data_IF_219119366474
#
_entry.id   IF_219119366474
#
_cell.length_a   1.000
_cell.length_b   1.000
_cell.length_c   1.000
_cell.angle_alpha   90.00
_cell.angle_beta   90.00
_cell.angle_gamma   90.00
#
_symmetry.space_group_name_H-M   'P 1'
#
loop_
_entity.id
_entity.type
_entity.pdbx_description
1 polymer ?
#
# COMPACT_ATOMS: atom_id res chain seq x y z
N UNK A 1 -27.90 -49.29 -25.09
CA UNK A 1 -26.97 -48.97 -23.88
C UNK A 1 -27.17 -47.23 -24.14
N UNK A 2 -28.39 -47.07 -23.48
CA UNK A 2 -28.97 -45.57 -23.33
C UNK A 2 -27.72 -44.71 -22.83
N UNK A 3 -26.90 -43.70 -23.47
CA UNK A 3 -26.09 -42.66 -22.72
C UNK A 3 -27.14 -42.17 -21.70
N UNK A 4 -26.73 -41.54 -20.77
CA UNK A 4 -27.35 -40.14 -19.35
C UNK A 4 -26.28 -38.99 -20.07
N UNK A 5 -26.92 -38.51 -20.76
CA UNK A 5 -26.72 -37.10 -20.66
C UNK A 5 -26.85 -36.33 -18.68
N UNK A 6 -25.33 -35.97 -18.69
CA UNK A 6 -25.40 -35.41 -17.21
C UNK A 6 -25.87 -33.85 -17.72
N UNK A 7 -27.21 -33.86 -17.17
CA UNK A 7 -27.25 -32.17 -17.19
C UNK A 7 -26.29 -31.17 -16.43
N UNK A 8 -25.83 -30.75 -16.74
CA UNK A 8 -24.95 -29.72 -15.90
C UNK A 8 -26.22 -28.63 -15.67
N UNK A 9 -25.98 -28.50 -14.04
CA UNK A 9 -27.32 -27.92 -13.48
C UNK A 9 -26.56 -26.49 -13.62
N UNK A 10 -27.09 -25.52 -14.44
CA UNK A 10 -26.49 -23.74 -14.26
C UNK A 10 -26.86 -23.29 -12.73
N UNK A 11 -25.54 -23.51 -12.00
CA UNK A 11 -25.27 -22.90 -10.59
C UNK A 11 -25.24 -21.36 -11.07
N UNK A 12 -26.41 -20.60 -11.01
CA UNK A 12 -26.24 -19.33 -11.32
C UNK A 12 -25.78 -18.84 -10.04
N UNK A 13 -24.00 -18.50 -10.16
CA UNK A 13 -23.29 -17.82 -8.86
C UNK A 13 -23.90 -16.39 -8.66
N UNK A 14 -24.27 -16.67 -7.30
CA UNK A 14 -25.06 -15.23 -6.75
C UNK A 14 -24.08 -13.89 -6.47
N UNK A 15 -23.53 -13.76 -7.65
CA UNK A 15 -22.85 -12.12 -7.34
C UNK A 15 -23.28 -11.58 -6.28
N UNK A 16 -22.60 -11.27 -5.28
CA UNK A 16 -22.82 -10.39 -4.27
C UNK A 16 -23.03 -9.04 -4.89
N UNK A 17 -23.77 -7.85 -4.86
CA UNK A 17 -23.77 -6.63 -5.19
C UNK A 17 -22.42 -5.98 -4.70
N UNK A 18 -22.13 -4.94 -5.39
CA UNK A 18 -21.10 -3.76 -4.64
C UNK A 18 -21.15 -2.67 -5.36
N UNK A 19 -20.61 -1.89 -4.65
CA UNK A 19 -21.31 0.16 -5.32
C UNK A 19 -20.00 0.88 -4.73
N UNK A 20 -19.53 1.36 -4.80
CA UNK A 20 -18.27 2.73 -4.62
C UNK A 20 -19.04 4.26 -5.40
N UNK A 21 -19.34 4.78 -4.50
CA UNK A 21 -20.03 6.09 -4.59
C UNK A 21 -19.04 7.43 -4.02
N UNK A 22 -19.22 8.22 -5.09
CA UNK A 22 -17.92 9.46 -4.72
C UNK A 22 -18.31 10.58 -4.51
N UNK A 23 -17.53 11.21 -3.60
CA UNK A 23 -18.02 12.69 -3.23
C UNK A 23 -18.76 13.99 -4.10
N UNK A 24 -18.61 13.49 -5.19
CA UNK A 24 -18.87 14.34 -6.16
C UNK A 24 -20.27 13.84 -7.01
N UNK A 25 -20.80 13.09 -6.16
CA UNK A 25 -21.96 11.65 -6.62
C UNK A 25 -21.81 10.80 -7.58
N UNK A 26 -21.05 10.54 -8.38
CA UNK A 26 -20.82 9.89 -9.02
C UNK A 26 -20.68 8.48 -8.47
N UNK A 27 -21.18 7.31 -9.33
CA UNK A 27 -21.49 5.93 -8.65
C UNK A 27 -21.06 5.23 -9.33
N UNK A 28 -20.35 3.76 -8.95
CA UNK A 28 -20.51 2.59 -10.01
C UNK A 28 -20.63 1.61 -9.54
N UNK A 29 -21.46 0.91 -10.05
CA UNK A 29 -21.77 -0.37 -9.72
C UNK A 29 -21.35 -1.50 -10.33
N UNK A 30 -21.28 -2.49 -9.11
CA UNK A 30 -20.46 -3.78 -9.44
C UNK A 30 -20.81 -5.14 -8.87
N UNK A 31 -19.57 -6.31 -8.76
CA UNK A 31 -19.38 -7.07 -8.04
C UNK A 31 -18.81 -6.83 -6.67
N UNK A 32 -19.63 -7.10 -5.78
CA UNK A 32 -18.91 -7.29 -4.35
C UNK A 32 -17.67 -8.16 -4.00
N UNK A 33 -16.26 -7.95 -3.89
CA UNK A 33 -15.60 -8.96 -3.35
C UNK A 33 -15.06 -8.37 -1.90
N UNK A 34 -14.19 -9.54 -1.26
CA UNK A 34 -13.58 -9.66 -0.02
C UNK A 34 -14.92 -9.51 1.00
N UNK A 35 -14.37 -8.69 2.03
CA UNK A 35 -15.55 -8.46 3.26
C UNK A 35 -16.67 -7.59 3.03
N UNK A 36 -18.08 -8.41 3.71
CA UNK A 36 -19.19 -7.69 3.48
C UNK A 36 -19.21 -6.27 4.37
N UNK A 37 -19.33 -5.10 4.27
CA UNK A 37 -19.17 -4.14 4.79
C UNK A 37 -19.08 -2.70 3.99
N UNK A 38 -18.68 -1.57 4.93
CA UNK A 38 -18.78 -0.33 3.90
C UNK A 38 -17.00 0.07 4.57
N UNK A 39 -16.39 0.51 3.26
CA UNK A 39 -15.52 1.34 3.64
C UNK A 39 -15.07 2.97 3.35
N UNK A 40 -14.75 4.07 3.48
CA UNK A 40 -14.44 5.12 3.35
C UNK A 40 -12.79 5.44 3.19
N UNK A 41 -12.36 6.49 1.98
CA UNK A 41 -11.09 6.30 1.97
C UNK A 41 -10.75 7.33 0.64
N UNK A 42 -9.50 7.71 0.09
CA UNK A 42 -8.89 8.44 -0.42
C UNK A 42 -9.31 7.52 -2.31
N UNK A 43 -9.64 7.86 -3.14
CA UNK A 43 -9.81 6.86 -4.18
C UNK A 43 -8.45 7.23 -5.55
N UNK A 44 -7.37 6.55 -5.14
CA UNK A 44 -6.46 6.53 -5.61
C UNK A 44 -6.00 5.33 -7.26
N UNK A 45 -5.29 5.65 -8.10
CA UNK A 45 -5.21 4.29 -8.76
C UNK A 45 -3.52 3.89 -8.89
N UNK A 46 -3.76 2.46 -9.14
CA UNK A 46 -1.78 2.33 -9.42
C UNK A 46 -2.01 1.42 -11.16
N UNK A 47 -0.32 1.69 -11.48
CA UNK A 47 -0.51 1.44 -12.86
C UNK A 47 0.48 0.07 -12.67
N UNK A 48 0.87 -0.42 -11.60
CA UNK A 48 1.74 -1.63 -11.64
C UNK A 48 0.67 -3.23 -12.83
N UNK A 49 1.42 -3.64 -13.02
CA UNK A 49 1.11 -5.19 -14.29
C UNK A 49 1.21 -6.01 -13.17
N UNK A 50 1.65 -5.79 -12.19
CA UNK A 50 1.81 -7.13 -11.09
C UNK A 50 2.48 -6.75 -9.95
N UNK A 51 1.84 -7.49 -8.45
CA UNK A 51 2.07 -7.21 -7.45
C UNK A 51 1.04 -6.55 -6.43
N UNK A 52 -0.24 -7.24 -6.78
CA UNK A 52 -1.19 -6.72 -6.45
C UNK A 52 -1.46 -6.97 -4.69
N UNK A 53 -1.00 -8.10 -4.22
CA UNK A 53 -0.44 -8.50 -3.09
C UNK A 53 0.47 -7.14 -1.93
N UNK A 54 1.56 -7.33 -2.45
CA UNK A 54 2.54 -6.22 -2.09
C UNK A 54 1.86 -4.73 -2.05
N UNK A 55 1.31 -4.68 -3.19
CA UNK A 55 0.23 -3.14 -3.02
C UNK A 55 -0.45 -3.10 -2.07
N UNK A 56 -1.66 -3.70 -1.84
CA UNK A 56 -2.55 -3.79 -1.24
C UNK A 56 -1.88 -3.95 0.42
N UNK A 57 -0.63 -4.67 0.71
CA UNK A 57 -0.31 -4.72 1.77
C UNK A 57 0.51 -3.59 2.14
N UNK A 58 1.20 -2.60 1.53
CA UNK A 58 1.64 -1.55 1.76
C UNK A 58 1.10 -0.49 2.78
N UNK A 59 1.82 -0.19 3.84
CA UNK A 59 1.38 0.67 4.14
C UNK A 59 1.28 1.94 4.09
N UNK A 60 1.84 2.51 3.22
CA UNK A 60 1.53 3.38 2.30
C UNK A 60 0.33 4.12 1.46
N UNK A 61 -0.61 3.12 1.48
CA UNK A 61 -2.20 3.16 1.43
C UNK A 61 -2.85 2.98 2.07
N UNK A 62 -2.54 3.16 3.61
CA UNK A 62 -3.28 3.50 4.47
C UNK A 62 -4.30 5.45 4.23
N UNK A 63 -5.44 4.61 4.87
CA UNK A 63 -6.80 5.45 4.16
C UNK A 63 -7.15 5.61 3.00
N UNK A 64 -6.56 4.96 2.23
CA UNK A 64 -6.82 4.97 0.66
C UNK A 64 -7.65 3.50 -0.53
N UNK A 65 -8.31 3.63 -1.12
CA UNK A 65 -9.00 2.54 -2.09
C UNK A 65 -8.10 2.86 -3.20
N UNK A 66 -7.90 1.49 -3.59
CA UNK A 66 -6.64 1.35 -4.72
C UNK A 66 -7.39 0.92 -6.02
N UNK A 67 -7.67 2.04 -6.82
CA UNK A 67 -8.40 1.28 -8.54
C UNK A 67 -7.03 1.35 -9.11
N UNK A 68 -7.27 -0.25 -9.23
CA UNK A 68 -5.95 -1.09 -10.67
C UNK A 68 -6.15 -0.85 -11.78
N UNK A 69 -5.37 -0.43 -12.35
CA UNK A 69 -5.25 0.21 -13.86
C UNK A 69 -5.46 -1.00 -14.90
N UNK A 70 -4.27 -2.59 -14.33
CA UNK A 70 -4.43 -3.62 -14.48
C UNK A 70 -5.49 -4.79 -14.83
N UNK A 71 -6.21 -4.98 -15.72
CA UNK A 71 -7.49 -5.50 -15.87
C UNK A 71 -7.12 -7.05 -15.15
N UNK A 72 -6.21 -7.91 -15.56
CA UNK A 72 -6.27 -9.50 -14.96
C UNK A 72 -5.48 -9.29 -13.17
N UNK A 73 -6.74 -9.52 -12.06
CA UNK A 73 -5.86 -9.40 -11.45
C UNK A 73 -6.76 -10.79 -10.23
N UNK A 74 -5.62 -11.40 -9.51
CA UNK A 74 -5.99 -12.84 -8.35
C UNK A 74 -5.49 -13.97 -9.84
N UNK A 75 -4.45 -13.82 -10.48
CA UNK A 75 -4.24 -15.06 -11.57
C UNK A 75 -3.22 -15.53 -10.61
N UNK A 76 -2.26 -14.53 -10.34
CA UNK A 76 -1.27 -15.15 -8.79
C UNK A 76 -1.64 -16.34 -8.00
N UNK A 77 -2.91 -15.60 -7.39
CA UNK A 77 -3.24 -15.84 -6.07
C UNK A 77 -2.45 -15.00 -5.06
N UNK A 78 -2.47 -15.64 -4.00
CA UNK A 78 -1.98 -14.95 -2.66
C UNK A 78 -1.24 -15.83 -1.94
N UNK A 79 -0.16 -15.43 -0.80
CA UNK A 79 0.71 -16.49 -0.38
C UNK A 79 1.48 -15.31 1.12
N UNK A 80 1.98 -15.68 2.11
CA UNK A 80 2.69 -15.18 3.00
C UNK A 80 3.70 -14.50 2.78
N UNK A 81 4.60 -14.98 1.81
CA UNK A 81 5.95 -14.19 1.18
C UNK A 81 5.50 -13.18 0.68
N UNK A 82 4.75 -12.90 0.25
CA UNK A 82 4.12 -11.08 -0.45
C UNK A 82 3.53 -10.10 0.18
N UNK A 83 3.58 -10.22 0.95
CA UNK A 83 3.21 -9.47 2.17
C UNK A 83 4.20 -8.72 2.95
N UNK A 84 4.17 -6.97 2.40
CA UNK A 84 4.81 -5.73 2.57
C UNK A 84 4.66 -5.48 4.13
N UNK A 85 3.91 -5.77 5.13
CA UNK A 85 3.17 -5.86 6.59
C UNK A 85 2.98 -6.62 6.82
N UNK A 86 2.57 -6.79 8.31
CA UNK A 86 1.60 -7.51 9.24
C UNK A 86 -0.08 -7.49 9.35
N UNK A 87 -0.32 -6.13 8.95
CA UNK A 87 -1.24 -5.55 8.95
C UNK A 87 -1.87 -4.86 7.50
N UNK A 88 -3.08 -5.36 7.22
CA UNK A 88 -3.51 -4.82 5.57
C UNK A 88 -3.95 -3.08 6.54
N UNK A 89 -3.86 -2.06 5.43
CA UNK A 89 -3.62 -0.78 6.06
C UNK A 89 -5.00 -0.09 4.86
N UNK A 90 -4.87 -0.74 3.94
CA UNK A 90 -5.91 0.16 2.53
C UNK A 90 -7.29 0.04 3.01
N UNK A 91 -8.10 0.56 2.28
CA UNK A 91 -9.32 0.56 2.97
C UNK A 91 -10.05 0.06 2.32
N UNK A 92 -9.73 -0.61 0.35
CA UNK A 92 -10.57 -1.15 -0.41
C UNK A 92 -9.86 -1.25 -1.37
N UNK A 93 -10.41 -1.83 -2.29
CA UNK A 93 -9.53 -2.17 -3.64
C UNK A 93 -10.50 -2.42 -4.65
N UNK A 94 -10.12 -1.57 -5.64
CA UNK A 94 -11.12 -1.89 -7.04
C UNK A 94 -10.37 -2.56 -8.40
N UNK A 95 -11.14 -3.24 -9.12
CA UNK A 95 -10.53 -3.89 -9.93
C UNK A 95 -11.63 -4.16 -11.47
N UNK A 96 -10.97 -4.60 -12.38
CA UNK A 96 -11.52 -3.74 -13.66
C UNK A 96 -12.34 -5.55 -14.03
N UNK A 97 -11.56 -6.49 -14.38
CA UNK A 97 -12.41 -7.99 -14.53
C UNK A 97 -12.72 -8.73 -13.38
N UNK A 98 -13.38 -9.87 -13.35
CA UNK A 98 -13.61 -10.70 -12.49
C UNK A 98 -12.01 -11.57 -11.98
N UNK A 99 -12.44 -11.66 -10.28
CA UNK A 99 -11.28 -12.34 -10.15
C UNK A 99 -11.13 -13.88 -10.69
N UNK A 100 -10.27 -14.25 -11.29
CA UNK A 100 -10.05 -15.96 -11.94
C UNK A 100 -9.32 -16.56 -10.73
N UNK A 101 -9.77 -17.77 -10.58
CA UNK A 101 -8.79 -18.78 -9.88
C UNK A 101 -7.28 -19.09 -10.44
N UNK A 102 -6.52 -19.01 -9.20
CA UNK A 102 -5.37 -18.39 -9.52
C UNK A 102 -4.47 -19.72 -10.38
N UNK A 103 -3.23 -19.87 -10.87
CA UNK A 103 -2.69 -20.55 -11.97
C UNK A 103 -1.86 -20.53 -11.54
N UNK A 104 -1.09 -19.82 -10.50
CA UNK A 104 0.60 -19.76 -10.32
C UNK A 104 0.78 -20.71 -8.93
N UNK A 105 1.63 -21.31 -9.24
CA UNK A 105 2.25 -22.45 -8.14
C UNK A 105 2.49 -21.93 -6.31
N UNK A 106 2.80 -20.76 -6.50
CA UNK A 106 3.12 -20.08 -5.36
C UNK A 106 1.44 -19.73 -4.94
N UNK A 107 0.63 -20.04 -5.12
CA UNK A 107 -0.57 -19.74 -4.59
C UNK A 107 -1.22 -20.60 -3.53
N UNK A 108 -1.71 -20.23 -2.49
CA UNK A 108 -1.59 -20.87 -1.51
C UNK A 108 -3.70 -20.53 -1.29
N UNK A 109 -3.74 -19.07 -1.63
CA UNK A 109 -5.46 -19.01 -1.06
C UNK A 109 -5.82 -17.91 -2.50
N UNK A 110 -6.90 -17.82 -2.59
CA UNK A 110 -7.86 -17.29 -3.38
C UNK A 110 -7.63 -15.67 -3.21
N UNK A 111 -7.52 -14.60 -4.50
CA UNK A 111 -7.47 -13.29 -3.84
C UNK A 111 -8.56 -12.71 -3.02
N UNK A 112 -10.25 -13.30 -3.23
CA UNK A 112 -11.49 -13.44 -2.61
C UNK A 112 -10.96 -13.17 -1.30
N UNK A 113 -11.12 -14.52 -1.26
CA UNK A 113 -11.03 -15.03 0.38
C UNK A 113 -9.99 -14.58 1.14
N UNK A 114 -8.77 -14.16 0.13
CA UNK A 114 -7.72 -13.43 1.51
C UNK A 114 -8.78 -11.84 1.90
N UNK A 115 -9.02 -11.00 0.55
CA UNK A 115 -9.57 -9.90 0.70
C UNK A 115 -10.09 -10.07 2.34
N UNK A 116 -11.15 -11.06 2.11
CA UNK A 116 -12.32 -11.26 2.94
C UNK A 116 -11.28 -11.66 4.31
N UNK A 117 -10.47 -12.85 4.85
CA UNK A 117 -9.84 -12.75 5.50
C UNK A 117 -8.95 -11.86 6.75
N UNK A 118 -8.71 -11.01 5.87
CA UNK A 118 -7.97 -9.57 5.92
C UNK A 118 -9.13 -8.23 6.36
N UNK A 119 -10.35 -8.50 6.30
CA UNK A 119 -11.78 -7.51 6.21
C UNK A 119 -11.06 -6.45 5.15
N UNK A 120 -11.08 -6.55 4.21
CA UNK A 120 -10.65 -5.77 3.47
C UNK A 120 -12.04 -5.44 1.98
N UNK A 121 -13.16 -4.78 1.65
CA UNK A 121 -13.85 -4.43 0.85
C UNK A 121 -13.27 -4.52 -0.26
N UNK A 122 -13.54 -5.51 -1.52
CA UNK A 122 -13.53 -5.44 -2.86
C UNK A 122 -14.67 -5.05 -3.82
N UNK A 123 -14.46 -4.36 -5.01
CA UNK A 123 -15.41 -4.20 -6.41
C UNK A 123 -14.76 -4.63 -7.23
N UNK A 124 -15.31 -5.36 -7.99
CA UNK A 124 -14.53 -5.61 -9.50
C UNK A 124 -15.71 -5.80 -10.61
N UNK A 125 -15.81 -5.66 -11.88
CA UNK A 125 -16.55 -5.59 -13.39
C UNK A 125 -16.57 -3.83 -13.10
N UNK A 126 -15.78 -3.29 -12.82
CA UNK A 126 -16.08 -1.60 -12.87
C UNK A 126 -15.26 -1.01 -14.32
N UNK A 127 -15.72 -0.42 -14.72
CA UNK A 127 -14.54 0.57 -15.96
C UNK A 127 -13.56 1.79 -14.93
N UNK A 128 -12.42 0.57 -14.76
CA UNK A 128 -11.51 1.42 -14.03
C UNK A 128 -10.83 2.48 -15.12
N UNK A 129 -10.78 1.92 -15.96
CA UNK A 129 -9.87 3.29 -17.26
C UNK A 129 -10.90 4.31 -16.93
N UNK A 130 -12.38 4.40 -17.12
CA UNK A 130 -12.92 5.76 -16.89
C UNK A 130 -12.75 6.42 -15.22
N UNK A 131 -12.68 5.40 -14.52
CA UNK A 131 -12.17 5.83 -12.91
C UNK A 131 -10.65 6.81 -12.62
N UNK A 132 -10.22 6.00 -13.69
CA UNK A 132 -8.70 6.50 -13.69
C UNK A 132 -8.33 8.20 -14.20
N UNK A 133 -9.19 8.12 -15.33
CA UNK A 133 -9.24 9.16 -16.26
C UNK A 133 -9.90 10.64 -15.06
N UNK A 134 -10.81 9.75 -14.51
CA UNK A 134 -11.39 10.87 -13.64
C UNK A 134 -10.43 11.24 -12.65
N UNK A 135 -9.68 10.69 -11.99
CA UNK A 135 -8.80 10.52 -11.13
C UNK A 135 -7.50 11.44 -11.48
N UNK A 136 -6.99 11.48 -13.07
CA UNK A 136 -6.38 12.25 -13.82
C UNK A 136 -6.74 13.51 -13.85
N UNK A 137 -7.93 13.94 -14.14
CA UNK A 137 -8.59 15.22 -14.57
C UNK A 137 -8.70 16.00 -13.42
N UNK A 138 -9.40 15.14 -12.20
CA UNK A 138 -9.72 15.86 -11.23
C UNK A 138 -9.14 15.87 -10.02
N UNK A 139 -7.93 15.27 -9.90
CA UNK A 139 -7.43 15.00 -8.67
C UNK A 139 -7.94 13.34 -8.24
N UNK A 140 -7.74 13.07 -6.74
CA UNK A 140 -7.72 11.45 -5.99
C UNK A 140 -9.25 12.01 -5.24
N UNK A 141 -10.38 12.01 -5.62
CA UNK A 141 -11.55 11.88 -4.82
C UNK A 141 -11.92 11.35 -3.82
N UNK A 142 -12.72 11.95 -3.09
CA UNK A 142 -13.29 11.22 -1.53
C UNK A 142 -14.08 9.93 -2.20
N UNK A 143 -13.79 8.55 -1.75
CA UNK A 143 -15.11 7.65 -2.23
C UNK A 143 -15.58 6.68 -1.00
N UNK A 144 -16.77 6.39 -1.23
CA UNK A 144 -17.20 5.39 -0.03
C UNK A 144 -17.46 3.78 -1.02
N UNK A 145 -17.09 2.64 -0.39
CA UNK A 145 -17.10 1.46 -0.80
C UNK A 145 -18.17 0.55 -0.22
N UNK A 146 -18.95 -0.28 -0.74
CA UNK A 146 -20.08 -0.97 -0.02
C UNK A 146 -19.71 -2.17 -0.71
N UNK A 147 -20.14 -3.29 0.22
CA UNK A 147 -20.16 -4.85 -0.50
C UNK A 147 -21.37 -5.35 0.14
N UNK A 148 -22.85 -5.39 -0.57
CA UNK A 148 -23.68 -5.68 0.53
C UNK A 148 -24.50 -6.89 -0.21
N UNK A 149 -24.98 -7.98 0.72
CA UNK A 149 -25.43 -9.42 0.20
C UNK A 149 -26.82 -9.01 -0.36
N UNK A 150 -27.87 -8.55 -0.21
CA UNK A 150 -28.84 -8.05 -0.62
C UNK A 150 -29.06 -7.13 -1.50
N UNK A 151 -28.19 -6.60 -1.80
CA UNK A 151 -27.50 -5.28 -2.98
C UNK A 151 -28.56 -3.98 -2.43
N UNK A 152 -29.24 -4.03 -1.64
CA UNK A 152 -29.98 -2.55 -0.98
C UNK A 152 -28.96 -1.63 -0.28
N UNK A 153 -28.61 -0.71 -1.06
CA UNK A 153 -27.74 0.38 -0.42
C UNK A 153 -28.19 2.06 -0.65
N UNK A 154 -27.92 2.58 0.43
CA UNK A 154 -28.40 3.73 0.99
C UNK A 154 -27.82 4.96 0.51
N UNK A 155 -27.50 5.17 -0.86
CA UNK A 155 -26.96 6.34 -1.66
C UNK A 155 -26.56 6.91 -1.08
N UNK A 156 -27.98 7.77 -0.48
CA UNK A 156 -27.65 9.37 0.18
C UNK A 156 -26.73 9.49 1.47
N UNK A 157 -27.06 7.87 1.77
CA UNK A 157 -25.48 7.70 3.38
C UNK A 157 -24.35 7.10 2.64
N UNK A 158 -23.87 6.63 1.51
CA UNK A 158 -22.30 6.64 1.10
C UNK A 158 -22.01 8.27 0.69
N UNK A 159 -22.90 8.53 0.15
CA UNK A 159 -22.39 9.74 -0.71
C UNK A 159 -22.19 11.01 0.68
N UNK A 160 -22.86 10.86 1.83
CA UNK A 160 -22.82 11.53 3.25
C UNK A 160 -21.73 11.43 3.69
N UNK A 161 -20.88 10.08 3.45
CA UNK A 161 -20.09 9.25 4.09
C UNK A 161 -18.75 9.79 3.26
N UNK A 162 -18.60 9.96 1.64
CA UNK A 162 -17.76 10.41 0.92
C UNK A 162 -17.40 12.00 1.52
N UNK A 163 -18.12 12.39 1.46
CA UNK A 163 -18.23 14.21 1.69
C UNK A 163 -18.00 14.47 2.76
N UNK A 164 -17.93 14.07 4.11
CA UNK A 164 -17.58 14.04 5.39
C UNK A 164 -16.29 13.56 5.79
N UNK A 165 -15.60 12.24 5.19
CA UNK A 165 -14.53 12.09 5.57
C UNK A 165 -13.88 13.00 5.06
N UNK A 166 -12.83 13.42 6.26
CA UNK A 166 -11.73 14.87 6.14
C UNK A 166 -10.76 14.76 5.04
N UNK A 167 -10.38 13.48 4.51
CA UNK A 167 -9.12 13.23 3.41
C UNK A 167 -7.79 13.04 3.99
N UNK A 168 -6.96 13.14 3.45
CA UNK A 168 -5.15 12.65 3.97
C UNK A 168 -4.58 13.65 4.07
N UNK A 169 -5.15 15.13 3.88
CA UNK A 169 -4.24 16.84 4.41
C UNK A 169 -4.44 16.45 5.83
N UNK A 170 -2.81 17.04 6.43
CA UNK A 170 -3.09 17.20 7.62
C UNK A 170 -3.58 16.28 8.23
N UNK A 171 -3.24 14.85 7.94
CA UNK A 171 -3.43 13.60 8.82
C UNK A 171 -1.89 12.71 9.02
N UNK A 172 -1.12 12.78 10.23
CA UNK A 172 -0.34 11.82 10.47
C UNK A 172 -0.86 10.69 10.37
N UNK A 173 -0.65 10.02 9.38
CA UNK A 173 -1.34 8.06 9.34
C UNK A 173 0.48 7.38 9.76
N UNK A 174 1.67 8.13 9.58
CA UNK A 174 2.72 7.89 9.84
C UNK A 174 2.68 6.61 11.31
N UNK A 175 2.28 7.95 12.02
CA UNK A 175 2.01 7.34 13.74
C UNK A 175 1.05 6.09 14.25
N UNK A 176 0.43 6.22 13.05
CA UNK A 176 -1.10 4.47 13.33
C UNK A 176 -0.43 3.40 12.86
N UNK A 177 0.53 2.97 11.74
CA UNK A 177 1.12 2.43 10.81
C UNK A 177 2.62 1.54 11.39
N UNK A 178 3.37 2.68 12.24
CA UNK A 178 4.42 2.52 12.77
C UNK A 178 4.57 1.79 13.93
N UNK A 179 5.74 0.89 13.97
CA UNK A 179 5.87 -0.09 15.31
C UNK A 179 6.02 0.80 16.43
N UNK A 180 5.28 0.00 17.25
CA UNK A 180 5.08 0.41 18.57
C UNK A 180 6.80 0.20 19.72
N UNK A 181 7.71 -0.70 19.21
CA UNK A 181 8.66 -0.62 19.94
C UNK A 181 9.66 -0.87 18.94
N UNK A 182 11.13 -0.65 19.57
CA UNK A 182 11.82 -1.68 18.52
C UNK A 182 12.48 -2.68 18.25
N UNK A 183 12.27 -3.30 17.10
CA UNK A 183 12.96 -4.96 16.61
C UNK A 183 13.88 -5.01 15.62
N UNK A 184 14.49 -6.16 15.66
CA UNK A 184 15.80 -6.55 14.61
C UNK A 184 14.88 -6.92 13.66
N UNK A 185 15.69 -6.69 12.58
CA UNK A 185 14.93 -7.39 11.72
C UNK A 185 15.77 -8.43 11.50
N UNK A 186 15.16 -9.63 11.10
CA UNK A 186 16.10 -10.79 11.22
C UNK A 186 16.97 -11.23 9.58
N UNK A 187 17.27 -10.34 9.59
CA UNK A 187 18.19 -10.80 8.08
C UNK A 187 17.70 -11.28 6.96
N UNK A 188 16.49 -11.46 7.22
CA UNK A 188 15.67 -12.09 5.75
C UNK A 188 15.92 -11.34 4.57
N UNK A 189 16.69 -11.71 3.66
CA UNK A 189 17.25 -11.27 2.01
C UNK A 189 15.77 -11.18 1.51
N UNK A 190 15.95 -10.53 0.09
CA UNK A 190 14.64 -10.63 -0.81
C UNK A 190 14.91 -12.46 -1.33
N UNK A 191 13.40 -12.59 -1.82
CA UNK A 191 12.72 -13.92 -1.93
C UNK A 191 13.57 -14.49 -3.56
N UNK A 192 13.64 -15.87 -3.69
CA UNK A 192 14.45 -16.01 -4.57
C UNK A 192 13.85 -17.52 -5.23
N UNK A 193 13.46 -17.97 -6.54
CA UNK A 193 12.51 -18.81 -6.87
C UNK A 193 12.81 -20.33 -6.39
N UNK A 194 14.21 -20.35 -6.66
CA UNK A 194 14.64 -21.68 -5.78
C UNK A 194 14.78 -22.20 -4.57
N UNK A 195 15.07 -21.04 -3.43
CA UNK A 195 15.71 -21.18 -2.38
C UNK A 195 14.73 -20.39 -1.61
N UNK A 196 13.70 -19.38 -1.81
CA UNK A 196 13.16 -18.68 -0.88
C UNK A 196 13.36 -17.53 -0.42
N UNK A 197 13.54 -17.30 0.96
CA UNK A 197 13.99 -16.64 1.87
C UNK A 197 15.21 -17.39 2.21
N UNK A 198 16.22 -16.51 1.52
CA UNK A 198 17.68 -16.66 2.67
C UNK A 198 17.97 -15.54 3.55
N UNK A 199 18.78 -15.78 5.08
CA UNK A 199 19.36 -15.16 5.53
C UNK A 199 20.60 -14.42 5.36
N UNK A 200 21.13 -13.07 5.82
CA UNK A 200 22.41 -13.30 5.46
C UNK A 200 23.04 -13.23 6.99
N UNK A 201 24.22 -14.09 6.98
CA UNK A 201 25.00 -14.88 7.78
C UNK A 201 25.92 -13.94 8.07
N UNK A 202 26.64 -12.55 7.54
CA UNK A 202 27.64 -11.55 7.84
C UNK A 202 27.34 -10.15 7.48
N UNK A 203 27.24 -9.62 8.91
CA UNK A 203 26.71 -8.00 9.08
C UNK A 203 27.68 -6.93 8.96
N UNK A 204 27.55 -6.09 7.89
CA UNK A 204 28.79 -5.26 7.70
C UNK A 204 28.77 -3.62 8.17
N UNK A 205 27.47 -3.26 8.17
CA UNK A 205 26.91 -2.05 8.30
C UNK A 205 25.68 -2.34 9.39
N UNK A 206 25.68 -1.32 10.07
CA UNK A 206 24.25 -1.04 11.25
C UNK A 206 23.44 -0.15 11.28
N UNK A 207 22.40 -0.03 10.44
CA UNK A 207 21.21 0.38 10.07
C UNK A 207 20.01 0.51 11.18
N UNK A 208 19.86 2.14 11.89
CA UNK A 208 18.99 2.43 12.14
C UNK A 208 17.75 3.00 11.34
N UNK A 209 16.76 2.08 11.31
CA UNK A 209 15.61 2.65 10.49
C UNK A 209 14.08 3.14 11.23
N UNK A 210 14.06 4.03 10.70
CA UNK A 210 12.90 4.63 11.63
C UNK A 210 11.71 4.63 10.44
N UNK A 211 10.29 4.04 11.45
CA UNK A 211 9.25 3.30 10.51
C UNK A 211 8.19 4.43 10.56
N UNK A 212 8.25 4.72 9.75
CA UNK A 212 6.69 5.75 8.83
C UNK A 212 5.45 4.79 8.39
N UNK A 213 5.97 3.73 8.31
CA UNK A 213 5.33 2.64 7.37
C UNK A 213 6.09 1.56 6.73
N UNK A 214 7.30 1.11 7.38
CA UNK A 214 8.15 0.59 6.53
C UNK A 214 8.09 -0.91 5.48
N UNK A 215 8.02 -0.94 4.64
CA UNK A 215 7.81 -2.38 3.41
C UNK A 215 8.66 -3.35 4.04
N UNK A 216 8.04 -4.35 3.97
CA UNK A 216 9.20 -5.53 4.40
C UNK A 216 10.30 -5.85 3.48
N UNK A 217 10.05 -5.82 2.38
CA UNK A 217 11.08 -5.88 0.97
C UNK A 217 12.20 -4.33 0.94
N UNK A 218 12.24 -3.57 1.44
CA UNK A 218 13.05 -2.63 2.09
C UNK A 218 14.17 -2.65 3.29
N UNK A 219 13.83 -3.45 3.74
CA UNK A 219 14.38 -4.44 4.87
C UNK A 219 15.34 -5.36 4.08
N UNK A 220 14.22 -6.45 2.83
CA UNK A 220 15.28 -7.25 2.33
C UNK A 220 16.59 -6.88 1.60
N UNK A 221 16.20 -5.75 0.82
CA UNK A 221 17.31 -5.38 0.46
C UNK A 221 18.27 -4.91 1.19
N UNK A 222 18.41 -4.12 2.31
CA UNK A 222 19.23 -3.99 3.00
C UNK A 222 20.16 -4.83 3.38
N UNK A 223 19.49 -5.89 4.08
CA UNK A 223 19.96 -7.97 4.39
C UNK A 223 20.84 -8.67 3.23
N UNK A 224 20.63 -7.64 1.69
CA UNK A 224 21.12 -8.23 0.95
C UNK A 224 22.65 -7.89 0.75
N UNK A 225 22.64 -6.16 1.28
CA UNK A 225 24.07 -5.63 1.24
C UNK A 225 24.80 -5.45 2.69
N UNK A 226 24.69 -6.68 3.17
CA UNK A 226 25.14 -6.86 4.67
C UNK A 226 24.74 -5.73 5.27
N UNK A 227 23.25 -5.25 5.65
CA UNK A 227 23.20 -4.62 6.80
C UNK A 227 22.43 -5.08 7.82
N UNK A 228 22.82 -4.91 9.15
CA UNK A 228 22.51 -5.39 10.39
C UNK A 228 21.03 -4.09 10.44
N UNK A 229 19.63 -4.52 10.32
CA UNK A 229 18.85 -3.35 10.84
C UNK A 229 18.39 -3.29 11.97
N UNK A 230 17.87 -2.45 12.78
CA UNK A 230 17.20 -1.78 14.00
C UNK A 230 16.20 -1.23 13.57
N UNK A 231 14.87 -1.40 13.80
CA UNK A 231 13.53 -1.05 13.52
C UNK A 231 13.34 -0.18 14.76
N UNK A 232 12.93 1.47 14.39
CA UNK A 232 12.62 1.95 15.86
C UNK A 232 11.52 2.61 15.09
N UNK A 233 10.50 2.74 16.52
CA UNK A 233 9.18 4.22 16.34
C UNK A 233 9.40 5.23 15.35
N UNK A 234 8.15 5.50 15.30
CA UNK A 234 8.58 6.95 14.18
C UNK A 234 8.75 8.44 14.98
N UNK A 235 8.81 8.23 15.94
CA UNK A 235 8.92 9.33 17.02
C UNK A 235 10.16 8.96 18.16
N UNK A 236 10.80 7.95 17.94
CA UNK A 236 12.44 7.78 18.43
C UNK A 236 12.89 8.47 18.86
N UNK A 237 13.87 9.01 19.97
CA UNK A 237 14.56 10.13 20.25
C UNK A 237 15.60 9.84 19.83
N UNK A 238 16.54 11.24 19.11
CA UNK A 238 18.27 11.01 18.75
C UNK A 238 19.15 10.27 19.56
N UNK A 239 18.72 10.41 21.28
CA UNK A 239 19.61 9.82 22.15
C UNK A 239 19.45 8.07 22.13
N UNK A 240 18.09 7.80 21.77
CA UNK A 240 18.19 6.38 21.49
C UNK A 240 18.48 5.53 20.35
N UNK A 241 18.43 6.86 19.12
CA UNK A 241 19.23 6.28 17.95
C UNK A 241 20.69 6.38 17.79
N UNK A 242 21.03 6.83 18.30
CA UNK A 242 22.58 6.90 18.92
C UNK A 242 23.02 5.81 19.46
N UNK A 243 22.56 5.86 20.44
CA UNK A 243 22.40 4.42 21.92
C UNK A 243 22.85 3.21 20.60
N UNK A 244 22.18 3.24 19.79
CA UNK A 244 22.26 2.00 18.87
C UNK A 244 23.73 1.79 18.24
N UNK A 245 24.43 2.85 17.63
CA UNK A 245 25.62 2.98 16.97
C UNK A 245 25.56 2.99 15.57
N UNK A 246 24.87 3.60 14.97
CA UNK A 246 24.26 3.53 13.67
C UNK A 246 25.54 4.16 12.64
N UNK A 247 25.92 2.98 11.76
CA UNK A 247 26.75 3.32 10.86
C UNK A 247 26.11 4.37 9.60
N UNK A 248 24.29 4.59 9.61
CA UNK A 248 23.32 5.28 8.53
C UNK A 248 22.10 4.93 9.57
N UNK A 249 21.20 6.07 9.03
CA UNK A 249 19.94 6.32 9.71
C UNK A 249 19.20 5.96 7.56
N UNK A 250 17.97 4.91 8.31
CA UNK A 250 16.99 4.93 6.86
C UNK A 250 15.58 5.79 7.94
N UNK A 251 15.03 6.78 6.77
CA UNK A 251 13.78 7.06 7.13
C UNK A 251 12.59 6.39 5.99
N UNK A 252 11.78 5.79 6.43
CA UNK A 252 10.71 4.53 5.75
C UNK A 252 10.14 5.28 4.26
N UNK A 253 9.38 4.83 3.96
CA UNK A 253 8.53 4.94 3.40
C UNK A 253 7.14 5.19 4.07
N UNK A 254 5.83 5.81 4.04
CA UNK A 254 4.82 5.56 5.00
C UNK A 254 3.59 6.70 3.93
N UNK A 255 2.24 6.65 4.90
CA UNK A 255 1.34 6.93 4.76
C UNK A 255 1.19 8.24 5.36
N UNK A 256 0.28 9.36 4.82
CA UNK A 256 0.02 10.54 5.26
C UNK A 256 0.43 11.81 5.05
N UNK A 257 0.64 12.83 5.61
CA UNK A 257 0.73 14.41 5.28
C UNK A 257 2.14 14.58 5.43
N UNK A 258 3.17 14.78 4.60
CA UNK A 258 4.95 14.95 5.59
C UNK A 258 4.64 16.23 6.55
N UNK A 259 4.04 17.77 6.06
CA UNK A 259 3.53 18.23 6.76
C UNK A 259 2.74 18.13 8.51
N UNK A 260 2.08 16.84 8.16
CA UNK A 260 1.83 16.64 9.86
C UNK A 260 2.87 15.98 10.40
N UNK A 261 3.32 14.44 9.96
CA UNK A 261 4.49 14.04 10.28
C UNK A 261 5.47 14.67 10.77
N UNK A 262 5.98 16.05 9.98
CA UNK A 262 7.20 16.59 9.90
C UNK A 262 7.01 17.26 11.39
N UNK A 263 5.34 17.76 12.42
CA UNK A 263 6.11 18.38 13.40
C UNK A 263 6.88 17.86 14.83
N UNK A 264 7.22 16.74 14.46
CA UNK A 264 8.17 15.87 15.39
C UNK A 264 9.59 15.47 14.38
N UNK A 265 8.75 14.40 13.09
CA UNK A 265 10.12 13.84 12.50
C UNK A 265 11.40 15.15 12.47
N UNK A 266 10.83 16.33 11.68
CA UNK A 266 12.25 17.18 11.61
C UNK A 266 13.04 17.47 11.92
N UNK A 267 12.28 17.15 13.57
CA UNK A 267 13.39 18.00 15.15
C UNK A 267 14.22 17.11 14.72
N UNK A 268 13.83 15.95 15.22
CA UNK A 268 14.81 14.31 14.96
C UNK A 268 15.75 14.35 14.00
N UNK A 269 15.18 14.60 12.53
CA UNK A 269 16.51 14.81 11.29
C UNK A 269 17.27 15.62 11.21
N UNK A 270 17.08 17.07 11.47
CA UNK A 270 17.73 18.14 11.66
C UNK A 270 18.93 18.04 12.84
N UNK A 271 18.76 17.20 13.85
CA UNK A 271 19.74 16.55 14.86
C UNK A 271 20.60 15.92 14.62
N UNK A 272 20.05 14.57 13.72
CA UNK A 272 21.13 13.58 12.83
C UNK A 272 21.70 14.05 11.67
N UNK A 273 21.27 15.17 11.23
CA UNK A 273 22.01 15.67 10.29
C UNK A 273 23.35 16.55 11.04
N UNK A 274 22.89 17.11 11.82
CA UNK A 274 24.21 17.73 12.64
C UNK A 274 25.29 17.04 13.16
N UNK A 275 24.53 16.04 13.18
CA UNK A 275 25.68 14.80 13.88
C UNK A 275 26.45 13.78 12.53
N UNK A 276 26.39 14.80 11.23
CA UNK A 276 26.87 13.86 10.03
C UNK A 276 26.81 12.39 9.82
N UNK A 277 26.27 11.86 10.56
CA UNK A 277 25.15 10.68 10.29
C UNK A 277 24.72 10.34 8.85
N UNK A 278 24.99 9.60 7.92
CA UNK A 278 24.29 9.20 6.89
C UNK A 278 23.15 9.25 6.66
N UNK A 279 22.52 9.06 6.08
CA UNK A 279 20.85 9.50 6.23
C UNK A 279 20.18 9.35 4.73
N UNK A 280 19.41 8.39 4.22
CA UNK A 280 18.45 8.00 3.61
C UNK A 280 17.21 8.01 3.92
N UNK A 281 16.36 8.48 2.78
CA UNK A 281 14.94 8.65 3.27
C UNK A 281 14.07 7.62 1.56
N UNK A 282 13.27 7.07 1.87
CA UNK A 282 12.06 6.72 0.68
C UNK A 282 10.77 7.34 0.73
N UNK A 283 10.18 7.73 -0.18
CA UNK A 283 9.21 8.24 -0.17
C UNK A 283 8.39 9.17 1.03
N UNK A 284 7.88 9.36 2.02
CA UNK A 284 8.16 9.66 2.83
C UNK A 284 8.62 10.22 3.70
N UNK A 285 9.84 9.43 4.25
CA UNK A 285 11.02 9.77 4.88
C UNK A 285 12.26 10.68 3.53
N UNK A 286 11.80 10.46 2.18
CA UNK A 286 12.33 11.87 1.27
C UNK A 286 12.15 12.99 1.82
N UNK A 287 10.69 13.06 1.86
CA UNK A 287 9.85 14.44 2.11
C UNK A 287 10.26 14.84 3.21
N UNK A 288 10.35 14.20 4.31
CA UNK A 288 10.62 14.53 5.58
C UNK A 288 12.45 15.24 5.92
N UNK A 289 13.29 14.35 4.66
CA UNK A 289 14.28 15.19 4.88
C UNK A 289 14.05 15.93 3.73
N UNK A 290 13.40 16.24 2.70
CA UNK A 290 13.57 17.91 2.38
C UNK A 290 12.92 18.74 3.66
N UNK A 291 12.03 18.43 3.92
CA UNK A 291 11.18 19.74 5.11
C UNK A 291 12.61 19.42 6.19
N UNK A 292 13.36 18.46 6.63
CA UNK A 292 14.21 19.02 6.95
C UNK A 292 15.44 20.28 7.02
N UNK A 293 15.44 19.85 5.54
CA UNK A 293 16.57 20.56 4.76
C UNK A 293 16.03 21.66 4.41
N UNK A 294 15.02 22.56 5.19
CA UNK A 294 14.13 23.87 4.67
C UNK A 294 13.21 23.77 3.01
N UNK A 295 13.22 22.71 2.70
CA UNK A 295 12.06 22.37 1.58
C UNK A 295 11.25 22.71 1.92
N UNK A 296 10.19 22.94 0.98
CA UNK A 296 8.89 22.94 1.36
C UNK A 296 7.65 21.48 0.21
N UNK A 297 6.61 21.06 1.11
CA UNK A 297 5.99 19.99 0.12
C UNK A 297 5.14 20.61 -0.41
N UNK A 298 4.15 20.10 -1.21
CA UNK A 298 3.18 20.34 -1.90
C UNK A 298 2.68 19.06 -2.36
N UNK A 299 1.18 18.60 -2.25
CA UNK A 299 0.09 17.72 -2.91
C UNK A 299 -0.40 17.94 -3.73
N UNK A 300 0.36 16.67 -4.70
CA UNK A 300 0.17 16.39 -6.24
C UNK A 300 -0.87 16.09 -5.97
N UNK A 301 -2.08 16.74 -7.44
CA UNK A 301 -3.25 16.21 -8.15
C UNK A 301 -3.32 14.49 -7.94
N UNK A 302 -2.47 14.16 -8.84
CA UNK A 302 -2.55 12.22 -8.75
C UNK A 302 -1.58 11.59 -8.15
N UNK A 303 -0.33 11.93 -7.67
CA UNK A 303 0.74 12.06 -6.93
C UNK A 303 1.22 10.41 -7.61
N UNK A 304 2.45 10.32 -7.71
CA UNK A 304 3.48 8.96 -8.30
C UNK A 304 2.72 7.63 -7.37
N UNK A 305 2.23 6.86 -8.47
CA UNK A 305 1.57 5.68 -8.11
C UNK A 305 1.87 4.53 -8.73
N UNK A 306 2.66 3.58 -8.65
CA UNK A 306 3.30 2.41 -9.48
C UNK A 306 5.01 2.46 -9.77
N UNK A 307 5.32 1.28 -10.28
CA UNK A 307 6.91 0.31 -10.13
C UNK A 307 7.55 1.43 -11.64
N UNK A 308 6.96 2.32 -12.65
CA UNK A 308 6.93 2.47 -13.84
C UNK A 308 7.33 3.83 -14.08
N UNK A 309 7.63 4.75 -13.01
CA UNK A 309 7.52 6.11 -13.06
C UNK A 309 9.43 6.40 -13.95
N UNK A 310 9.40 7.13 -14.96
CA UNK A 310 10.18 7.37 -15.37
C UNK A 310 11.23 8.71 -14.51
N UNK A 311 12.66 8.16 -14.22
CA UNK A 311 14.12 8.97 -13.87
C UNK A 311 14.59 9.16 -14.26
N UNK A 312 14.83 11.03 -14.74
CA UNK A 312 15.82 11.43 -15.47
C UNK A 312 16.96 11.25 -14.64
N UNK A 313 18.45 11.05 -15.21
CA UNK A 313 19.50 11.06 -14.90
C UNK A 313 20.38 11.97 -15.13
N UNK A 314 20.92 13.24 -14.18
CA UNK A 314 21.02 14.57 -14.15
C UNK A 314 22.21 14.48 -15.07
N UNK A 315 23.42 13.44 -14.79
CA UNK A 315 24.81 13.65 -15.21
C UNK A 315 24.71 12.84 -16.68
N UNK A 316 24.15 11.65 -16.98
CA UNK A 316 23.79 11.48 -18.25
C UNK A 316 22.71 12.28 -18.40
N UNK A 317 22.11 12.60 -18.94
CA UNK A 317 21.05 13.42 -19.29
C UNK A 317 19.68 11.63 -20.09
N UNK A 318 20.11 10.74 -19.90
CA UNK A 318 18.76 10.09 -19.99
C UNK A 318 17.83 9.45 -18.79
N UNK A 319 16.76 9.03 -19.38
CA UNK A 319 15.77 8.54 -18.75
C UNK A 319 16.11 7.09 -18.68
N UNK A 320 15.56 6.69 -17.05
CA UNK A 320 16.27 5.45 -16.62
C UNK A 320 14.66 4.83 -16.06
#
# INVERSE_FOLDING_TARGET
MKKKHKTYSNKKSKFTPGILVLENGQIFKGIGLGYEGTATGEVCFNTSITGYQEIISDPSYSGQIINFTFPHIGNVGTNPEDHESDKIWTKGVIFNAEITDPSNYRSLKNLDLWLKINKIVGLTGIDTRSLTNLIRDKGAPKGTIEKSKNGKFNIKKLLKQSIKWHGLNGLDLAKNVSTRSKYNWNNLKTWKKEIGFEKNKKNIFNIVAIDYGIKKNILRYFSNHKCKITVVPCDTSVENIIKLNPDGVFLSNGPGDPAATGKYAVKIIKKLINLTIPIFGICLGHQLLALALNAKTKKMKLGHRGANHPVKNLLTDKVE
#
